data_IF_171160118980
#
_entry.id   IF_171160118980
#
_cell.length_a   1.000
_cell.length_b   1.000
_cell.length_c   1.000
_cell.angle_alpha   90.00
_cell.angle_beta   90.00
_cell.angle_gamma   90.00
#
_symmetry.space_group_name_H-M   'P 1'
#
loop_
_entity.id
_entity.type
_entity.pdbx_description
1 polymer ?
#
# COMPACT_ATOMS: atom_id res chain seq x y z
N UNK A 1 -3.90 -12.93 2.33
CA UNK A 1 -5.15 -12.60 3.25
C UNK A 1 -5.15 -11.27 3.51
N UNK A 2 -6.87 -11.03 4.10
CA UNK A 2 -7.33 -9.75 4.33
C UNK A 2 -7.99 -10.02 5.75
N UNK A 3 -7.80 -8.95 6.83
CA UNK A 3 -8.53 -8.84 8.06
C UNK A 3 -8.96 -7.50 8.36
N UNK A 4 -10.12 -7.14 8.62
CA UNK A 4 -10.17 -5.72 9.53
C UNK A 4 -10.55 -5.60 10.68
N UNK A 5 -9.84 -5.07 11.88
CA UNK A 5 -10.28 -5.04 13.20
C UNK A 5 -9.71 -4.12 13.82
N UNK A 6 -10.31 -3.88 15.07
CA UNK A 6 -10.30 -2.64 15.67
C UNK A 6 -9.09 -2.12 16.12
N UNK A 7 -8.47 -0.78 15.93
CA UNK A 7 -7.08 -0.58 16.16
C UNK A 7 -6.62 -0.33 18.03
N UNK A 8 -6.25 -1.25 18.60
CA UNK A 8 -5.60 -1.26 20.27
C UNK A 8 -4.82 -0.22 19.94
N UNK A 9 -4.89 1.13 20.72
CA UNK A 9 -3.66 1.94 20.55
C UNK A 9 -2.13 1.26 21.63
N UNK A 10 -0.92 1.79 20.66
CA UNK A 10 0.33 1.19 21.73
C UNK A 10 0.46 -0.33 20.65
N UNK A 11 -0.29 -0.81 20.72
CA UNK A 11 -0.16 -2.30 20.24
C UNK A 11 1.14 -2.19 18.77
N UNK A 12 2.53 -2.83 18.80
CA UNK A 12 3.33 -2.88 17.88
C UNK A 12 3.03 -2.88 16.62
N UNK A 13 3.51 -1.77 15.36
CA UNK A 13 2.96 -2.45 14.06
C UNK A 13 3.70 -3.12 13.47
N UNK A 14 3.03 -4.76 13.04
CA UNK A 14 4.43 -5.31 12.74
C UNK A 14 5.31 -5.31 11.74
N UNK A 15 6.98 -5.27 12.04
CA UNK A 15 8.17 -4.95 11.18
C UNK A 15 7.96 -6.06 10.00
N UNK A 16 7.76 -7.15 9.88
CA UNK A 16 7.29 -8.25 8.89
C UNK A 16 7.39 -7.38 7.32
N UNK A 17 7.77 -8.05 6.69
CA UNK A 17 8.07 -8.10 4.88
C UNK A 17 6.51 -8.02 4.67
N UNK A 18 6.29 -9.34 4.68
CA UNK A 18 5.03 -9.95 4.56
C UNK A 18 3.29 -9.78 4.60
N UNK A 19 3.69 -8.52 6.17
CA UNK A 19 2.15 -8.54 6.69
C UNK A 19 2.14 -6.79 6.98
N UNK A 20 1.54 -5.68 6.31
CA UNK A 20 1.15 -4.98 6.20
C UNK A 20 -0.38 -4.49 6.68
N UNK A 21 -0.55 -3.43 7.85
CA UNK A 21 -1.63 -2.44 8.55
C UNK A 21 -1.44 -1.43 7.70
N UNK A 22 -3.08 -1.00 7.71
CA UNK A 22 -3.43 0.41 6.66
C UNK A 22 -4.20 1.06 7.32
N UNK A 23 -4.42 2.17 7.80
CA UNK A 23 -5.16 2.98 8.52
C UNK A 23 -6.56 2.82 7.73
N UNK A 24 -7.56 1.86 7.89
CA UNK A 24 -9.01 1.84 7.29
C UNK A 24 -9.36 3.15 7.22
N UNK A 25 -9.68 3.62 8.28
CA UNK A 25 -9.94 4.99 8.59
C UNK A 25 -9.77 6.09 7.26
N UNK A 26 -8.95 6.14 6.71
CA UNK A 26 -8.33 6.83 5.56
C UNK A 26 -8.91 6.49 4.08
N UNK A 27 -9.66 5.24 3.78
CA UNK A 27 -9.59 5.08 3.04
C UNK A 27 -11.06 5.22 2.42
N UNK A 28 -11.51 6.15 0.38
CA UNK A 28 -12.58 6.96 0.40
C UNK A 28 -12.75 6.20 -0.45
N UNK A 29 -12.33 4.81 -1.30
CA UNK A 29 -13.11 4.10 -2.07
C UNK A 29 -13.24 2.67 -1.72
N UNK A 30 -13.53 1.55 -3.10
CA UNK A 30 -13.05 0.44 -2.76
C UNK A 30 -11.73 -0.21 -2.70
N UNK A 31 -10.92 -1.02 -2.30
CA UNK A 31 -9.80 -1.30 -1.85
C UNK A 31 -9.88 -2.53 -2.87
N UNK A 32 -8.77 -2.21 -4.39
CA UNK A 32 -8.34 -2.57 -4.98
C UNK A 32 -7.57 -3.63 -5.56
N UNK A 33 -6.89 -4.78 -5.48
CA UNK A 33 -5.89 -5.59 -6.16
C UNK A 33 -6.15 -5.13 -7.69
N UNK A 34 -5.21 -4.70 -8.36
CA UNK A 34 -4.87 -3.99 -9.71
C UNK A 34 -3.56 -3.80 -10.23
N UNK A 35 -3.38 -4.41 -11.43
CA UNK A 35 -2.12 -3.15 -12.40
C UNK A 35 -2.16 -2.08 -12.66
N UNK A 36 -1.31 -1.48 -12.58
CA UNK A 36 -1.34 0.34 -12.78
C UNK A 36 -2.54 0.85 -13.63
N UNK A 37 -2.75 2.06 -13.89
CA UNK A 37 -3.43 3.13 -14.82
C UNK A 37 -2.94 4.01 -14.41
N UNK A 38 -3.74 4.72 -15.71
CA UNK A 38 -3.38 6.36 -16.01
C UNK A 38 -3.94 7.09 -14.63
N UNK A 39 -2.94 8.42 -14.23
CA UNK A 39 -3.32 9.03 -13.40
C UNK A 39 -3.58 8.34 -12.32
N UNK A 40 -2.60 6.88 -12.01
CA UNK A 40 -1.75 6.72 -10.55
C UNK A 40 -0.54 7.05 -9.98
N UNK A 41 -1.18 7.10 -8.84
CA UNK A 41 -0.13 8.06 -7.96
C UNK A 41 0.35 7.32 -6.30
N UNK A 42 0.98 7.81 -5.53
CA UNK A 42 1.66 7.83 -4.36
C UNK A 42 2.07 9.03 -3.38
N UNK A 43 1.38 8.23 -2.25
CA UNK A 43 1.74 9.85 -1.13
C UNK A 43 2.89 9.15 -1.17
N UNK A 44 4.03 9.96 -1.05
CA UNK A 44 6.08 10.03 -1.24
C UNK A 44 6.17 10.64 0.51
N UNK A 45 5.42 11.03 0.84
CA UNK A 45 6.05 11.93 2.64
C UNK A 45 4.58 12.62 3.41
N UNK A 46 4.79 12.72 4.67
CA UNK A 46 3.74 12.44 5.61
C UNK A 46 3.37 14.21 5.55
N UNK A 47 3.80 14.79 4.34
CA UNK A 47 2.90 16.25 4.90
C UNK A 47 2.23 16.33 2.97
N UNK A 48 1.59 15.11 2.76
CA UNK A 48 1.13 15.23 1.61
C UNK A 48 1.29 14.98 -0.09
N UNK A 49 2.84 15.22 -0.14
CA UNK A 49 3.69 14.76 -1.20
C UNK A 49 3.05 14.13 -1.66
N UNK A 50 2.52 14.43 -2.99
CA UNK A 50 2.66 13.00 -4.40
C UNK A 50 3.25 13.01 -5.51
N UNK A 51 3.28 11.80 -5.78
CA UNK A 51 4.34 11.20 -6.72
C UNK A 51 3.43 10.77 -7.92
N UNK A 52 3.02 10.77 -9.32
CA UNK A 52 2.72 10.10 -9.95
C UNK A 52 3.58 8.45 -9.85
N UNK A 53 2.69 7.59 -10.19
CA UNK A 53 3.42 5.98 -9.98
C UNK A 53 4.44 6.21 -10.89
N UNK A 54 4.13 6.31 -12.43
CA UNK A 54 5.15 6.61 -13.35
C UNK A 54 6.36 6.82 -12.77
N UNK A 55 6.44 7.58 -12.48
CA UNK A 55 7.53 8.90 -12.27
C UNK A 55 8.49 8.22 -10.71
N UNK A 56 7.41 7.61 -10.14
CA UNK A 56 7.97 6.75 -9.15
C UNK A 56 8.63 5.70 -9.64
N UNK A 57 8.36 4.75 -10.59
CA UNK A 57 8.42 3.54 -11.03
C UNK A 57 10.20 3.85 -11.94
N UNK A 58 9.91 5.49 -12.20
CA UNK A 58 11.57 5.47 -13.13
C UNK A 58 12.29 5.97 -11.90
N UNK A 59 12.13 6.75 -10.92
CA UNK A 59 13.12 6.62 -10.18
C UNK A 59 13.45 5.62 -9.39
N UNK A 60 12.96 4.70 -9.14
CA UNK A 60 13.13 3.33 -8.32
C UNK A 60 14.03 2.49 -9.78
N UNK A 61 14.20 2.85 -10.73
CA UNK A 61 14.65 2.21 -11.84
C UNK A 61 13.88 0.87 -12.20
N UNK A 62 12.93 0.95 -11.68
CA UNK A 62 11.96 -0.48 -12.62
C UNK A 62 12.02 -0.75 -14.00
N UNK A 63 12.11 -1.59 -14.51
CA UNK A 63 12.37 -2.02 -16.11
C UNK A 63 11.06 -1.57 -16.79
N UNK A 64 10.39 -1.18 -17.57
CA UNK A 64 9.05 -0.49 -18.31
C UNK A 64 8.03 -2.03 -18.56
N UNK A 65 8.56 -3.22 -18.36
CA UNK A 65 8.06 -4.55 -19.30
C UNK A 65 7.50 -5.05 -17.49
N UNK A 66 8.64 -4.94 -16.40
CA UNK A 66 7.80 -5.09 -15.16
C UNK A 66 6.75 -3.81 -14.61
N UNK A 67 6.73 -2.99 -14.65
CA UNK A 67 6.12 -1.77 -14.16
C UNK A 67 4.48 -2.16 -14.30
N UNK A 68 4.24 -2.32 -16.02
CA UNK A 68 2.77 -3.24 -16.38
C UNK A 68 2.01 -4.54 -15.41
N UNK A 69 3.00 -5.22 -15.02
CA UNK A 69 2.88 -6.70 -14.74
C UNK A 69 3.01 -6.33 -12.88
N UNK A 70 3.19 -5.35 -12.17
CA UNK A 70 3.23 -5.32 -10.57
C UNK A 70 1.93 -5.70 -10.27
N UNK A 71 1.37 -5.90 -9.63
CA UNK A 71 0.21 -5.95 -8.74
C UNK A 71 0.24 -4.72 -7.38
N UNK A 72 -0.90 -3.92 -7.83
CA UNK A 72 -1.26 -2.73 -6.58
C UNK A 72 -1.94 -2.86 -6.07
N UNK A 73 -2.13 -2.74 -4.35
CA UNK A 73 -3.44 -2.49 -3.84
C UNK A 73 -3.63 -1.04 -3.96
N UNK A 74 -4.90 -0.59 -4.07
CA UNK A 74 -5.79 0.80 -4.79
C UNK A 74 -6.69 1.32 -4.13
N UNK A 75 -6.67 2.59 -3.67
CA UNK A 75 -8.04 3.14 -2.89
C UNK A 75 -8.32 4.51 -4.42
N UNK A 76 -9.23 3.99 -5.78
CA UNK A 76 -9.40 4.63 -6.50
C UNK A 76 -8.00 4.67 -7.95
N UNK A 77 -7.62 6.19 -8.00
CA UNK A 77 -6.15 6.07 -8.15
C UNK A 77 -5.20 6.26 -7.03
N UNK A 78 -5.08 6.20 -5.86
CA UNK A 78 -4.21 6.29 -5.07
C UNK A 78 -3.50 4.81 -4.56
N UNK A 79 -2.23 4.63 -5.00
CA UNK A 79 -1.83 3.35 -4.72
C UNK A 79 -1.16 3.03 -2.98
N UNK A 80 -2.22 2.66 -2.55
CA UNK A 80 -2.28 2.41 -1.04
C UNK A 80 -0.42 1.43 -0.89
N UNK A 81 0.12 0.41 -1.95
CA UNK A 81 0.78 -0.35 -1.45
C UNK A 81 1.59 -1.04 -2.67
N UNK A 82 2.25 -0.78 -2.95
CA UNK A 82 3.02 -1.50 -4.13
C UNK A 82 3.84 -2.57 -3.74
N UNK A 83 3.63 -4.33 -3.46
CA UNK A 83 3.83 -5.27 -2.86
C UNK A 83 5.38 -5.59 -3.55
N UNK A 84 5.91 -6.64 -3.57
CA UNK A 84 7.48 -6.95 -3.25
C UNK A 84 8.60 -6.65 -3.52
N UNK A 85 9.23 -6.64 -4.78
CA UNK A 85 10.55 -5.69 -4.79
C UNK A 85 10.46 -4.22 -4.35
N UNK A 86 11.22 -3.46 -3.74
CA UNK A 86 11.14 -2.17 -3.32
C UNK A 86 9.99 -1.76 -2.24
N UNK A 87 9.06 -2.70 -1.60
CA UNK A 87 8.00 -3.04 -0.75
C UNK A 87 7.27 -1.80 -0.20
N UNK A 88 6.77 -0.81 -0.80
CA UNK A 88 6.78 0.64 -0.69
C UNK A 88 4.77 0.91 -0.52
N UNK A 89 4.54 1.56 0.88
CA UNK A 89 3.85 2.04 1.61
C UNK A 89 3.56 3.33 1.36
N UNK A 90 2.37 3.77 0.84
CA UNK A 90 1.94 5.22 0.59
C UNK A 90 1.77 5.82 2.32
N UNK A 91 2.12 6.84 2.09
CA UNK A 91 2.00 7.81 3.95
C UNK A 91 0.74 7.72 3.96
N UNK A 92 -0.25 8.10 3.11
CA UNK A 92 -1.37 8.66 3.26
C UNK A 92 -1.96 7.21 4.54
N UNK A 93 -1.33 5.91 3.90
CA UNK A 93 -2.57 5.32 4.60
C UNK A 93 -1.45 4.60 5.88
N UNK A 94 -0.69 5.44 7.12
CA UNK A 94 0.37 4.61 7.59
C UNK A 94 -0.87 4.77 8.58
N UNK A 95 -1.10 3.58 9.82
CA UNK A 95 -1.52 3.77 10.86
C UNK A 95 -0.66 4.35 12.18
N UNK A 96 -1.51 5.28 12.77
CA UNK A 96 -1.29 6.53 13.37
C UNK A 96 -2.42 6.34 14.66
N UNK A 97 -2.19 7.82 15.76
CA UNK A 97 -2.82 7.35 16.72
C UNK A 97 -4.65 8.12 16.69
N UNK A 98 -4.70 8.88 15.40
CA UNK A 98 -5.91 8.67 15.23
C UNK A 98 -6.76 7.64 14.74
N UNK A 99 -5.76 6.66 13.78
CA UNK A 99 -6.32 5.45 14.06
C UNK A 99 -7.47 4.60 14.38
N UNK A 100 -8.68 4.54 14.18
CA UNK A 100 -9.78 3.32 15.31
C UNK A 100 -9.60 2.58 14.46
N UNK A 101 -9.51 2.14 12.81
CA UNK A 101 -9.75 0.81 12.25
C UNK A 101 -8.48 0.39 11.72
N UNK A 102 -8.12 -0.46 11.42
CA UNK A 102 -6.91 -1.22 10.56
C UNK A 102 -7.53 -2.20 9.83
N UNK A 103 -6.62 -2.63 8.56
CA UNK A 103 -6.70 -3.22 7.18
C UNK A 103 -5.53 -4.23 7.29
N UNK A 104 -5.46 -5.26 7.88
CA UNK A 104 -4.02 -6.05 7.84
C UNK A 104 -4.68 -6.51 6.80
N UNK A 105 -3.38 -6.84 5.88
CA UNK A 105 -3.16 -7.73 4.54
C UNK A 105 -2.04 -7.89 4.91
N UNK A 106 -1.82 -9.61 4.51
CA UNK A 106 -0.76 -11.04 4.45
C UNK A 106 -0.59 -11.14 3.08
N UNK A 107 0.54 -10.84 2.43
CA UNK A 107 0.72 -11.34 1.15
C UNK A 107 1.13 -12.72 2.17
N UNK A 108 1.06 -13.96 0.69
CA UNK A 108 1.49 -15.13 1.19
C UNK A 108 1.82 -15.54 0.07
N UNK A 109 3.00 -16.37 -0.22
CA UNK A 109 3.53 -17.13 -1.04
C UNK A 109 2.58 -18.37 -1.84
N UNK A 110 2.69 -18.85 -2.79
CA UNK A 110 2.04 -20.15 -3.34
C UNK A 110 2.81 -21.33 -2.66
N UNK A 111 4.42 -21.08 -2.69
CA UNK A 111 5.03 -22.13 -2.18
C UNK A 111 5.02 -22.31 -0.80
N UNK A 112 4.74 -21.62 -0.36
CA UNK A 112 3.96 -21.61 1.58
C UNK A 112 3.35 -22.37 1.79
N UNK A 113 2.07 -23.54 0.61
CA UNK A 113 1.18 -24.27 1.25
C UNK A 113 1.91 -26.14 0.61
#
# INVERSE_FOLDING_TARGET
EVNIKKYEKKQPIPKSSCMKWFDYDKIENAVVIRYRKEGDYIQINPSGGRKKLKDYFIDQKIPRKERDNRPLVADGSHIMWIPGDGDRMSEKYKVDETTRTILLMKLIDTEDF
#
